data_IF_037559056557
#
_entry.id   IF_037559056557
#
_cell.length_a   1.000
_cell.length_b   1.000
_cell.length_c   1.000
_cell.angle_alpha   90.00
_cell.angle_beta   90.00
_cell.angle_gamma   90.00
#
_symmetry.space_group_name_H-M   'P 1'
#
loop_
_entity.id
_entity.type
_entity.pdbx_description
1 polymer ?
#
# COMPACT_ATOMS: atom_id res chain seq x y z
N UNK A 1 -22.32 6.29 35.66
CA UNK A 1 -20.99 7.67 35.65
C UNK A 1 -21.58 8.63 34.62
N UNK A 2 -21.39 9.80 34.85
CA UNK A 2 -22.36 11.29 34.01
C UNK A 2 -20.92 11.66 32.88
N UNK A 3 -20.89 10.45 31.49
CA UNK A 3 -20.01 10.33 31.09
C UNK A 3 -20.58 10.32 29.35
N UNK A 4 -20.22 11.26 28.59
CA UNK A 4 -20.92 11.25 27.49
C UNK A 4 -19.39 11.65 25.97
N UNK A 5 -20.25 11.29 25.12
CA UNK A 5 -18.97 11.61 23.95
C UNK A 5 -19.77 11.82 22.80
N UNK A 6 -19.55 13.43 22.94
CA UNK A 6 -20.95 14.52 22.30
C UNK A 6 -20.45 13.72 20.65
N UNK A 7 -18.99 13.84 20.32
CA UNK A 7 -19.05 13.69 18.94
C UNK A 7 -18.91 12.23 18.47
N UNK A 8 -19.47 11.24 19.13
CA UNK A 8 -19.50 10.04 18.79
C UNK A 8 -20.86 9.41 18.48
N UNK A 9 -21.89 10.18 18.26
CA UNK A 9 -23.65 10.42 18.32
C UNK A 9 -23.50 9.84 16.96
N UNK A 10 -23.87 8.32 16.98
CA UNK A 10 -25.00 8.13 14.78
C UNK A 10 -26.58 7.62 15.05
N UNK A 11 -26.76 7.78 16.07
CA UNK A 11 -28.04 7.11 16.08
C UNK A 11 -29.13 7.87 17.73
N UNK A 12 -30.04 9.00 17.24
CA UNK A 12 -31.05 9.05 18.58
C UNK A 12 -32.52 8.39 18.34
N UNK A 13 -32.43 7.99 19.89
CA UNK A 13 -34.20 6.94 19.39
C UNK A 13 -34.88 7.91 20.95
N UNK A 14 -35.84 8.27 20.40
CA UNK A 14 -37.21 8.05 21.44
C UNK A 14 -37.17 7.87 22.83
N UNK A 15 -38.25 8.47 23.77
CA UNK A 15 -38.55 8.08 24.93
C UNK A 15 -39.24 6.53 24.46
N UNK A 16 -38.35 5.31 24.84
CA UNK A 16 -38.83 3.98 25.06
C UNK A 16 -38.80 3.62 26.60
N UNK A 17 -39.59 2.63 26.98
CA UNK A 17 -39.71 1.98 28.67
C UNK A 17 -38.09 1.42 28.96
N UNK A 18 -37.33 1.34 30.18
CA UNK A 18 -35.97 1.54 30.46
C UNK A 18 -35.34 -0.01 29.62
N UNK A 19 -36.13 -0.85 29.71
CA UNK A 19 -35.25 -2.28 29.48
C UNK A 19 -35.16 -2.13 27.80
N UNK A 20 -36.00 -1.96 27.17
CA UNK A 20 -35.94 -2.49 25.66
C UNK A 20 -34.60 -1.11 24.64
N UNK A 21 -34.57 -0.33 26.08
CA UNK A 21 -33.13 0.68 25.25
C UNK A 21 -32.05 -0.16 25.63
N UNK A 22 -31.40 -0.80 26.56
CA UNK A 22 -30.31 -1.64 26.18
C UNK A 22 -30.25 -2.61 25.35
N UNK A 23 -31.40 -2.98 25.45
CA UNK A 23 -31.38 -4.88 24.05
C UNK A 23 -31.35 -3.68 22.61
N UNK A 24 -31.82 -2.78 22.19
CA UNK A 24 -31.46 -1.84 21.34
C UNK A 24 -29.95 -2.24 20.84
N UNK A 25 -29.32 -1.49 22.01
CA UNK A 25 -27.40 -1.37 21.93
C UNK A 25 -26.96 -2.90 21.49
N UNK A 26 -27.30 -3.96 22.58
CA UNK A 26 -26.95 -5.17 22.38
C UNK A 26 -27.38 -6.21 20.91
N UNK A 27 -28.21 -5.52 20.41
CA UNK A 27 -28.52 -6.41 19.03
C UNK A 27 -27.98 -5.36 18.05
N UNK A 28 -27.38 -3.80 18.07
CA UNK A 28 -27.18 -3.29 17.44
C UNK A 28 -25.02 -3.75 17.27
N UNK A 29 -24.80 -3.91 16.15
CA UNK A 29 -23.25 -4.16 15.72
C UNK A 29 -22.61 -2.96 15.46
N UNK A 30 -22.54 -1.98 15.64
CA UNK A 30 -22.46 -0.36 15.50
C UNK A 30 -22.46 0.11 17.09
N UNK A 31 -23.39 -0.34 17.86
CA UNK A 31 -23.17 0.44 19.15
C UNK A 31 -22.67 -0.25 20.17
N UNK A 32 -21.73 0.56 20.39
CA UNK A 32 -20.52 0.74 21.68
C UNK A 32 -21.04 1.14 23.05
N UNK A 33 -21.68 2.24 22.85
CA UNK A 33 -22.42 2.85 24.59
C UNK A 33 -23.78 3.38 23.88
N UNK A 34 -24.15 3.08 24.51
CA UNK A 34 -25.72 3.69 25.08
C UNK A 34 -25.62 4.87 26.42
N UNK A 35 -26.03 6.28 25.74
CA UNK A 35 -26.22 7.03 27.04
C UNK A 35 -27.48 7.76 27.25
N UNK A 36 -28.14 7.26 28.58
CA UNK A 36 -29.97 7.68 28.54
C UNK A 36 -29.49 9.33 29.02
N UNK A 37 -30.10 10.30 28.36
CA UNK A 37 -30.35 11.80 29.41
C UNK A 37 -31.98 11.78 29.25
N UNK A 38 -32.33 12.21 30.09
CA UNK A 38 -33.30 13.28 30.00
C UNK A 38 -34.47 12.08 29.42
N UNK A 39 -34.74 10.93 29.49
CA UNK A 39 -35.14 9.73 29.01
C UNK A 39 -34.58 9.37 27.08
N UNK A 40 -34.09 10.36 26.67
CA UNK A 40 -33.79 9.98 25.68
C UNK A 40 -32.40 9.22 25.13
N UNK A 41 -32.33 8.10 24.67
CA UNK A 41 -31.27 7.28 24.54
C UNK A 41 -30.27 7.58 22.91
N UNK A 42 -28.90 7.61 23.25
CA UNK A 42 -27.82 7.97 22.79
C UNK A 42 -26.97 7.14 22.23
N UNK A 43 -27.23 6.19 20.80
CA UNK A 43 -26.17 5.37 20.26
C UNK A 43 -24.66 5.90 19.79
N UNK A 44 -23.23 5.21 20.72
CA UNK A 44 -22.23 5.86 20.49
C UNK A 44 -21.72 4.77 19.77
N UNK A 45 -20.58 4.89 18.83
CA UNK A 45 -20.42 3.90 18.10
C UNK A 45 -18.19 4.42 18.02
N UNK A 46 -17.43 3.10 18.39
CA UNK A 46 -16.08 3.43 18.00
C UNK A 46 -15.74 4.24 16.72
N UNK A 47 -14.72 4.84 17.18
CA UNK A 47 -13.93 5.19 18.42
C UNK A 47 -14.73 6.33 19.22
N UNK A 48 -14.74 5.78 20.59
CA UNK A 48 -15.10 6.94 21.54
C UNK A 48 -13.54 8.21 22.08
N UNK A 49 -13.85 9.05 21.36
CA UNK A 49 -12.96 9.57 21.59
C UNK A 49 -13.11 11.13 22.50
N UNK A 50 -12.50 11.57 23.50
CA UNK A 50 -12.60 12.76 24.02
C UNK A 50 -14.44 12.82 24.79
N UNK A 51 -13.97 11.43 25.89
CA UNK A 51 -14.98 11.40 26.68
C UNK A 51 -14.94 12.62 27.87
N UNK A 52 -16.46 13.16 27.84
CA UNK A 52 -16.18 14.18 28.80
C UNK A 52 -17.61 13.97 30.25
N UNK A 53 -16.99 14.50 31.35
CA UNK A 53 -17.48 14.02 32.53
C UNK A 53 -18.32 15.20 32.82
N UNK A 54 -19.85 15.22 33.33
CA UNK A 54 -20.37 16.32 33.19
C UNK A 54 -21.52 15.65 34.32
N UNK A 55 -20.94 16.63 35.48
CA UNK A 55 -21.71 16.44 36.69
C UNK A 55 -22.97 17.39 36.90
N UNK A 56 -23.26 18.36 35.93
CA UNK A 56 -24.39 19.01 35.86
C UNK A 56 -25.47 18.15 34.93
N UNK A 57 -25.33 17.39 34.86
CA UNK A 57 -26.56 16.57 33.58
C UNK A 57 -26.72 15.11 34.25
N UNK A 58 -27.76 14.82 34.96
CA UNK A 58 -27.85 12.89 35.08
C UNK A 58 -28.23 12.47 33.91
N UNK A 59 -26.94 11.56 33.78
CA UNK A 59 -26.94 10.46 32.47
C UNK A 59 -26.13 9.43 32.97
N UNK A 60 -26.43 8.30 32.21
CA UNK A 60 -25.94 6.67 32.31
C UNK A 60 -25.81 6.19 30.95
N UNK A 61 -24.57 5.86 30.98
CA UNK A 61 -23.74 5.11 30.05
C UNK A 61 -23.76 3.80 30.00
N UNK A 62 -24.30 2.70 29.42
CA UNK A 62 -24.26 1.58 29.17
C UNK A 62 -23.00 1.69 27.80
N UNK A 63 -21.86 0.64 28.51
CA UNK A 63 -20.96 -0.23 28.07
C UNK A 63 -21.36 -1.33 27.23
N UNK A 64 -21.41 -1.72 25.81
CA UNK A 64 -21.53 -3.21 25.64
C UNK A 64 -19.91 -3.76 25.78
N UNK A 65 -20.17 -4.82 26.46
CA UNK A 65 -18.86 -5.46 26.42
C UNK A 65 -19.19 -6.89 26.20
N UNK A 66 -18.19 -7.57 25.44
CA UNK A 66 -18.75 -9.21 24.84
C UNK A 66 -18.30 -10.15 26.20
N UNK A 67 -19.44 -10.85 26.42
CA UNK A 67 -19.48 -12.21 27.80
C UNK A 67 -18.57 -12.69 27.66
N UNK A 68 -17.29 -13.16 26.44
CA UNK A 68 -16.42 -14.53 26.47
C UNK A 68 -15.27 -13.68 27.39
N UNK A 69 -15.30 -14.63 28.71
CA UNK A 69 -14.32 -14.67 29.85
C UNK A 69 -13.27 -14.16 29.71
N UNK A 70 -13.18 -12.85 30.28
CA UNK A 70 -12.08 -12.26 30.68
C UNK A 70 -12.20 -11.42 31.78
N UNK A 71 -11.78 -12.04 33.42
CA UNK A 71 -11.84 -11.15 34.45
C UNK A 71 -10.90 -10.22 34.49
N UNK A 72 -11.60 -8.66 35.01
CA UNK A 72 -11.17 -7.74 35.23
C UNK A 72 -11.15 -8.01 36.87
N UNK A 73 -9.57 -8.42 37.36
CA UNK A 73 -9.28 -7.53 38.69
C UNK A 73 -7.66 -6.91 38.30
N UNK A 74 -7.33 -5.86 37.86
CA UNK A 74 -7.27 -4.93 39.46
C UNK A 74 -5.68 -3.92 39.22
N UNK A 75 -5.85 -2.65 39.71
CA UNK A 75 -4.98 -1.87 39.70
C UNK A 75 -3.84 -2.75 41.04
N UNK A 76 -2.55 -3.06 40.68
CA UNK A 76 -1.43 -3.27 41.52
C UNK A 76 -0.48 -2.48 40.85
N UNK A 77 0.50 -1.96 41.04
CA UNK A 77 1.57 -1.53 40.64
C UNK A 77 2.92 -2.61 41.33
N UNK A 78 3.58 -3.15 40.86
CA UNK A 78 4.90 -3.19 41.24
C UNK A 78 5.80 -4.32 40.14
N UNK A 79 6.66 -3.77 39.60
CA UNK A 79 7.93 -4.47 39.45
C UNK A 79 8.44 -5.59 38.47
N UNK A 80 8.70 -5.82 37.24
CA UNK A 80 9.48 -7.00 36.49
C UNK A 80 9.75 -7.91 37.17
N UNK A 81 8.50 -8.94 35.67
CA UNK A 81 9.06 -10.23 35.14
C UNK A 81 8.86 -10.34 33.29
N UNK A 82 9.57 -10.32 32.78
CA UNK A 82 9.56 -10.78 31.24
C UNK A 82 8.74 -12.20 30.73
N UNK A 83 7.47 -11.06 30.39
CA UNK A 83 6.41 -11.97 29.74
C UNK A 83 6.86 -12.82 27.87
N UNK A 84 7.13 -14.11 28.34
CA UNK A 84 7.69 -14.42 26.84
C UNK A 84 5.88 -14.26 25.74
N UNK A 85 6.07 -13.68 24.66
CA UNK A 85 5.43 -13.69 23.55
C UNK A 85 4.87 -15.04 23.22
N UNK A 86 3.74 -15.97 23.80
CA UNK A 86 3.97 -17.24 22.40
C UNK A 86 3.67 -16.91 21.53
N UNK A 87 3.70 -17.57 20.09
CA UNK A 87 3.39 -17.09 18.96
C UNK A 87 2.38 -17.17 17.82
N UNK A 88 1.17 -17.15 19.13
CA UNK A 88 -0.07 -17.40 18.16
C UNK A 88 -0.94 -16.27 18.71
N UNK A 89 -0.66 -14.78 19.02
CA UNK A 89 -1.79 -13.68 19.24
C UNK A 89 -1.04 -12.78 18.45
N UNK A 90 -0.73 -12.46 16.84
CA UNK A 90 -1.08 -11.75 15.82
C UNK A 90 -2.30 -11.22 15.04
N UNK A 91 -3.10 -11.21 15.87
CA UNK A 91 -4.05 -10.78 15.18
C UNK A 91 -5.19 -9.38 15.88
N UNK A 92 -4.18 -8.57 16.04
CA UNK A 92 -4.54 -7.23 16.27
C UNK A 92 -4.81 -6.73 15.20
N UNK A 93 -6.33 -6.38 14.45
CA UNK A 93 -6.27 -6.00 13.45
C UNK A 93 -6.21 -4.05 13.54
N UNK A 94 -5.94 -3.60 14.79
CA UNK A 94 -6.02 -2.11 14.67
C UNK A 94 -4.48 -1.50 14.91
N UNK A 95 -4.53 -0.81 14.04
CA UNK A 95 -2.75 0.12 14.30
C UNK A 95 -2.60 0.23 15.33
N UNK A 96 -1.26 0.09 15.79
CA UNK A 96 -0.92 0.23 17.07
C UNK A 96 -0.10 2.11 17.16
N UNK A 97 -0.94 3.18 17.97
CA UNK A 97 -0.14 4.23 18.17
C UNK A 97 0.88 4.13 19.36
N UNK A 98 2.14 4.24 18.51
CA UNK A 98 3.85 4.21 19.44
C UNK A 98 4.18 5.72 19.53
N UNK A 99 4.39 5.93 20.89
CA UNK A 99 4.90 7.24 21.55
C UNK A 99 6.51 6.96 20.86
N UNK A 100 6.89 8.38 20.08
CA UNK A 100 7.83 9.16 19.86
C UNK A 100 9.58 8.20 20.34
N UNK A 101 9.34 8.03 21.60
CA UNK A 101 10.49 7.84 22.18
C UNK A 101 10.64 6.34 22.13
N UNK A 102 9.09 5.27 22.06
CA UNK A 102 9.18 4.36 22.19
C UNK A 102 9.79 4.00 20.35
N UNK A 103 9.58 4.87 19.72
CA UNK A 103 10.22 4.76 18.25
C UNK A 103 11.28 4.51 17.92
N UNK A 104 12.03 5.61 18.85
CA UNK A 104 13.44 6.26 19.11
C UNK A 104 14.37 5.07 19.69
N UNK A 105 14.17 4.18 21.06
CA UNK A 105 14.56 3.06 21.77
C UNK A 105 14.56 1.98 20.69
N UNK A 106 13.23 1.58 19.89
CA UNK A 106 13.18 0.50 19.09
C UNK A 106 13.90 0.48 18.01
N UNK A 107 14.77 1.67 17.33
CA UNK A 107 15.85 1.87 16.61
C UNK A 107 17.15 2.14 16.54
N UNK A 108 16.78 2.45 18.37
CA UNK A 108 18.49 2.94 19.05
C UNK A 108 18.98 4.13 18.22
N UNK A 109 17.86 4.52 18.28
CA UNK A 109 17.86 6.37 17.95
C UNK A 109 18.06 6.83 16.65
N UNK A 110 17.41 6.01 15.82
CA UNK A 110 17.23 5.80 14.35
C UNK A 110 18.80 5.51 13.39
N UNK A 111 19.85 5.06 14.33
CA UNK A 111 20.88 4.41 13.63
C UNK A 111 21.37 4.07 12.34
N UNK A 112 20.24 2.69 12.34
CA UNK A 112 20.50 2.25 11.16
C UNK A 112 19.44 2.51 9.89
N UNK A 113 19.97 3.33 9.17
CA UNK A 113 19.38 3.93 7.66
C UNK A 113 19.40 2.68 6.65
N UNK A 114 17.81 1.93 6.74
CA UNK A 114 18.10 1.07 5.60
C UNK A 114 17.16 2.00 4.06
N UNK A 115 16.75 3.60 4.34
CA UNK A 115 16.78 4.16 3.07
C UNK A 115 16.14 5.74 2.61
N UNK A 116 16.91 6.51 2.29
CA UNK A 116 16.58 7.69 2.11
C UNK A 116 15.90 8.08 1.49
N UNK A 117 14.68 8.84 1.26
CA UNK A 117 13.40 9.54 0.17
C UNK A 117 13.25 10.88 0.18
N UNK A 118 12.58 11.58 -0.59
CA UNK A 118 11.92 12.60 -1.07
C UNK A 118 11.13 12.76 0.35
N UNK A 119 10.21 12.07 0.46
CA UNK A 119 9.25 11.69 1.28
C UNK A 119 9.27 11.16 3.60
N UNK A 120 10.79 10.91 3.22
CA UNK A 120 11.29 10.72 4.61
C UNK A 120 12.74 9.98 4.49
N UNK A 121 12.64 8.92 5.54
CA UNK A 121 14.07 8.35 5.87
C UNK A 121 13.37 6.77 6.56
N UNK A 122 13.76 5.99 6.26
CA UNK A 122 13.49 4.57 6.74
C UNK A 122 14.45 3.75 7.74
N UNK A 123 14.33 3.88 8.82
CA UNK A 123 15.35 3.03 9.55
C UNK A 123 14.35 1.28 10.26
N UNK A 124 15.56 0.75 10.16
CA UNK A 124 15.51 -0.43 10.83
C UNK A 124 15.33 -0.53 12.49
N UNK A 125 14.16 -1.23 13.36
CA UNK A 125 13.79 -0.92 14.42
C UNK A 125 13.77 -2.87 15.00
N UNK A 126 13.65 -2.87 16.17
CA UNK A 126 13.09 -3.97 16.85
C UNK A 126 12.12 -3.45 17.64
N UNK A 127 10.86 -4.25 17.56
CA UNK A 127 9.74 -4.23 18.53
C UNK A 127 9.15 -5.41 18.96
N UNK A 128 9.21 -6.19 20.29
CA UNK A 128 8.96 -7.09 21.03
C UNK A 128 9.57 -8.28 20.61
N UNK A 129 10.93 -8.32 20.19
CA UNK A 129 11.65 -9.32 19.32
C UNK A 129 11.58 -9.45 17.98
N UNK A 130 11.03 -8.65 17.12
CA UNK A 130 10.67 -8.47 16.01
C UNK A 130 10.91 -7.32 14.85
N UNK A 131 11.75 -7.55 14.11
CA UNK A 131 12.64 -6.38 13.36
C UNK A 131 11.10 -5.11 12.49
N UNK A 132 11.05 -3.91 12.37
CA UNK A 132 10.32 -3.38 11.69
C UNK A 132 11.09 -2.17 10.97
N UNK A 133 10.48 -1.74 10.48
CA UNK A 133 10.89 -0.43 9.10
C UNK A 133 10.24 0.41 9.66
N UNK A 134 10.72 1.92 10.50
CA UNK A 134 10.34 2.98 11.06
C UNK A 134 10.38 3.68 9.53
N UNK A 135 9.44 4.17 9.24
CA UNK A 135 9.38 5.85 8.20
C UNK A 135 8.95 7.13 9.33
N UNK A 136 10.61 7.94 8.95
CA UNK A 136 10.19 8.97 9.92
C UNK A 136 9.94 9.95 8.63
N UNK A 137 8.69 10.58 8.22
CA UNK A 137 9.01 11.45 7.71
C UNK A 137 9.65 12.97 7.85
N UNK A 138 10.41 13.69 6.67
CA UNK A 138 11.15 14.67 6.77
C UNK A 138 10.03 15.92 6.72
N UNK A 139 10.74 17.24 7.42
CA UNK A 139 9.90 18.53 8.24
C UNK A 139 9.18 19.46 7.72
N UNK A 140 9.07 19.43 6.10
CA UNK A 140 8.57 20.04 5.19
C UNK A 140 6.80 20.39 5.45
N UNK A 141 6.29 21.12 6.68
CA UNK A 141 5.40 20.63 7.41
C UNK A 141 3.92 21.17 6.74
N UNK A 142 3.89 20.94 5.73
CA UNK A 142 2.44 20.85 4.65
C UNK A 142 2.25 19.73 4.02
N UNK A 143 3.79 19.41 3.80
CA UNK A 143 3.86 18.13 2.59
C UNK A 143 3.51 16.89 3.29
N UNK A 144 4.32 17.14 5.02
CA UNK A 144 4.14 15.96 5.66
C UNK A 144 2.79 15.41 6.12
N UNK A 145 1.89 16.46 6.37
CA UNK A 145 0.86 16.25 6.96
C UNK A 145 -0.08 15.59 5.91
N UNK A 146 0.20 15.73 4.66
CA UNK A 146 -0.81 15.58 3.71
C UNK A 146 -0.48 13.83 3.13
N UNK A 147 1.09 13.38 3.15
CA UNK A 147 1.53 12.29 3.13
C UNK A 147 0.86 11.16 3.91
N UNK A 148 1.37 11.61 5.57
CA UNK A 148 1.05 11.12 6.86
C UNK A 148 -0.26 10.79 6.64
N UNK A 149 -1.42 11.74 6.41
CA UNK A 149 -2.48 11.31 6.15
C UNK A 149 -3.58 10.61 4.87
N UNK A 150 -1.93 9.94 3.55
CA UNK A 150 -2.78 9.55 2.75
C UNK A 150 -2.25 8.70 2.79
N UNK A 151 -1.00 8.29 3.85
CA UNK A 151 -0.69 6.75 3.76
C UNK A 151 -1.57 6.00 4.89
N UNK A 152 -1.83 6.51 6.34
CA UNK A 152 -2.53 6.28 6.96
C UNK A 152 -4.06 5.96 6.52
N UNK A 153 -4.29 6.38 5.57
CA UNK A 153 -6.38 6.55 4.57
C UNK A 153 -6.09 5.35 3.74
N UNK A 154 -4.74 5.50 3.21
CA UNK A 154 -4.45 4.35 2.27
C UNK A 154 -4.34 3.57 2.82
N UNK A 155 -3.41 2.99 3.62
CA UNK A 155 -3.45 1.46 3.81
C UNK A 155 -3.49 0.66 5.03
N UNK A 156 -4.08 2.05 6.45
CA UNK A 156 -4.01 1.65 7.23
C UNK A 156 -5.56 0.52 7.84
N UNK A 157 -6.22 0.29 6.93
CA UNK A 157 -6.91 -1.13 7.25
C UNK A 157 -6.94 -1.86 5.85
N UNK A 158 -5.90 -1.56 5.13
CA UNK A 158 -5.76 -2.70 4.07
C UNK A 158 -4.19 -4.10 4.61
N UNK A 159 -5.57 -4.74 4.14
CA UNK A 159 -4.39 -6.42 4.41
C UNK A 159 -4.53 -7.26 3.05
N UNK A 160 -3.11 -7.23 2.56
CA UNK A 160 -3.50 -8.16 0.95
C UNK A 160 -2.02 -8.37 1.11
N UNK A 161 -1.84 -10.00 0.21
CA UNK A 161 -0.36 -10.68 0.91
C UNK A 161 0.32 -9.80 -0.38
N UNK A 162 0.37 -9.49 -1.32
CA UNK A 162 0.95 -8.08 -2.20
C UNK A 162 1.07 -6.99 -1.68
N UNK A 163 0.95 -6.44 -0.48
CA UNK A 163 1.14 -5.19 -0.11
C UNK A 163 1.99 -5.31 1.73
N UNK A 164 3.09 -4.45 1.71
CA UNK A 164 3.49 -4.39 2.83
C UNK A 164 2.42 -3.75 3.89
N UNK A 165 2.36 -4.65 4.85
CA UNK A 165 1.63 -4.51 6.52
C UNK A 165 2.39 -2.88 7.65
N UNK A 166 1.19 -2.05 7.10
CA UNK A 166 1.67 -1.18 8.62
C UNK A 166 1.00 -1.55 9.37
N UNK A 167 1.84 -1.34 10.61
CA UNK A 167 1.79 -2.27 11.95
C UNK A 167 1.36 -1.23 12.50
N UNK A 168 1.53 0.36 12.64
CA UNK A 168 1.02 1.69 13.56
C UNK A 168 2.19 2.74 13.07
N UNK A 169 1.75 3.60 13.88
CA UNK A 169 2.25 4.70 13.53
C UNK A 169 2.54 5.91 15.23
N UNK A 170 3.00 6.85 14.95
CA UNK A 170 3.37 7.68 15.79
C UNK A 170 2.87 9.39 15.22
N UNK A 171 1.50 9.80 15.99
CA UNK A 171 1.45 11.44 15.36
C UNK A 171 1.77 12.33 17.03
N UNK A 172 2.90 12.33 16.99
CA UNK A 172 3.50 13.50 18.33
C UNK A 172 3.79 14.74 17.54
N UNK A 173 3.37 15.72 18.43
CA UNK A 173 3.50 16.84 17.59
C UNK A 173 4.04 17.41 16.58
N UNK A 174 6.00 17.35 15.78
CA UNK A 174 6.06 17.87 14.56
C UNK A 174 6.74 16.32 14.15
N UNK A 175 6.73 15.32 15.03
CA UNK A 175 6.51 14.00 14.19
C UNK A 175 5.43 13.36 13.95
N UNK A 176 5.64 12.63 12.65
CA UNK A 176 5.06 11.76 12.13
C UNK A 176 6.21 10.98 11.76
N UNK A 177 5.90 9.57 12.51
CA UNK A 177 6.37 8.42 11.71
C UNK A 177 5.42 7.26 11.66
N UNK A 178 5.77 6.37 10.69
CA UNK A 178 4.98 4.63 10.12
C UNK A 178 5.82 3.70 10.60
N UNK A 179 5.41 2.78 11.06
CA UNK A 179 6.00 1.64 11.43
C UNK A 179 5.34 0.06 10.69
N UNK A 180 5.99 -0.41 9.93
CA UNK A 180 5.00 -1.17 9.04
C UNK A 180 6.32 -2.74 8.78
N UNK A 181 5.65 -4.11 8.61
CA UNK A 181 6.96 -4.90 8.54
C UNK A 181 8.31 -5.21 8.16
N UNK A 182 9.30 -5.46 8.80
CA UNK A 182 10.67 -5.55 7.50
C UNK A 182 10.32 -6.52 7.11
N UNK A 183 11.07 -6.23 5.90
CA UNK A 183 11.29 -7.27 4.63
C UNK A 183 12.81 -7.49 4.20
N UNK A 184 13.54 -8.71 4.31
CA UNK A 184 14.59 -8.78 4.50
C UNK A 184 15.38 -8.85 3.09
N UNK A 185 14.43 -9.45 1.99
CA UNK A 185 15.89 -9.14 0.60
C UNK A 185 15.16 -8.47 0.13
N UNK A 186 15.06 -7.32 0.83
CA UNK A 186 15.11 -5.76 0.03
C UNK A 186 14.11 -4.92 -1.24
N UNK A 187 14.32 -4.53 -1.74
CA UNK A 187 13.91 -4.43 -3.12
C UNK A 187 13.92 -4.84 -4.51
N UNK A 188 13.03 -5.06 -5.35
CA UNK A 188 13.08 -5.38 -6.46
C UNK A 188 13.92 -4.96 -7.30
N UNK A 189 14.19 -3.73 -7.09
CA UNK A 189 15.85 -2.97 -8.14
C UNK A 189 16.71 -3.36 -7.57
N UNK A 190 17.11 -3.93 -6.38
CA UNK A 190 18.41 -4.39 -6.15
C UNK A 190 18.39 -6.09 -5.83
N UNK A 191 17.37 -6.80 -6.40
CA UNK A 191 17.01 -8.11 -6.86
C UNK A 191 17.10 -8.08 -8.32
N UNK A 192 16.43 -7.24 -9.31
CA UNK A 192 16.96 -7.50 -10.84
C UNK A 192 18.08 -6.76 -11.04
N UNK A 193 19.27 -5.71 -10.66
CA UNK A 193 20.00 -4.94 -11.34
C UNK A 193 21.06 -5.38 -10.36
N UNK A 194 21.30 -6.38 -9.44
CA UNK A 194 22.11 -6.88 -8.95
C UNK A 194 23.51 -8.09 -9.67
N UNK A 195 24.28 -8.35 -9.32
CA UNK A 195 24.98 -9.37 -9.58
C UNK A 195 24.49 -10.29 -10.29
N UNK A 196 23.84 -10.91 -9.33
CA UNK A 196 23.05 -12.56 -9.56
C UNK A 196 21.73 -11.94 -10.10
N UNK A 197 21.27 -12.43 -11.04
CA UNK A 197 20.36 -12.12 -12.06
C UNK A 197 19.13 -13.48 -11.43
N UNK A 198 18.32 -12.96 -11.16
CA UNK A 198 16.97 -14.23 -11.10
C UNK A 198 16.48 -15.22 -12.00
N UNK A 199 15.94 -15.84 -12.12
CA UNK A 199 15.08 -17.04 -12.95
C UNK A 199 13.96 -16.21 -13.54
N UNK A 200 13.39 -17.00 -14.98
CA UNK A 200 12.60 -16.42 -15.45
C UNK A 200 11.53 -16.83 -14.56
N UNK A 201 11.32 -17.82 -14.23
CA UNK A 201 10.48 -18.33 -13.18
C UNK A 201 9.93 -17.64 -11.84
N UNK A 202 11.00 -16.77 -11.44
CA UNK A 202 10.66 -16.46 -9.77
C UNK A 202 10.32 -14.97 -10.57
N UNK A 203 11.10 -14.19 -11.78
CA UNK A 203 10.54 -13.02 -12.54
C UNK A 203 9.12 -12.70 -12.88
N UNK A 204 8.50 -13.51 -13.26
CA UNK A 204 6.75 -14.21 -13.77
C UNK A 204 6.32 -14.24 -12.21
N UNK A 205 6.72 -15.09 -10.93
CA UNK A 205 6.00 -15.15 -9.73
C UNK A 205 6.06 -13.51 -9.20
N UNK A 206 6.96 -12.72 -9.48
CA UNK A 206 6.98 -10.95 -9.37
C UNK A 206 6.40 -10.25 -9.88
N UNK A 207 6.15 -10.31 -11.22
CA UNK A 207 5.06 -9.60 -11.64
C UNK A 207 4.11 -9.82 -11.75
N UNK A 208 3.69 -11.23 -11.05
CA UNK A 208 1.75 -11.70 -10.67
C UNK A 208 1.57 -11.00 -9.75
N UNK A 209 2.94 -10.95 -8.70
CA UNK A 209 2.76 -10.22 -7.03
C UNK A 209 2.48 -8.76 -7.07
N UNK A 210 3.24 -8.10 -8.21
CA UNK A 210 3.45 -6.48 -8.24
C UNK A 210 1.72 -6.67 -9.05
N UNK A 211 1.06 -6.72 -9.87
CA UNK A 211 -0.10 -6.95 -10.45
C UNK A 211 -1.30 -7.38 -9.81
N UNK A 212 -1.41 -8.20 -8.94
CA UNK A 212 -2.13 -8.41 -7.78
C UNK A 212 -2.38 -7.92 -6.91
N UNK A 213 -1.07 -6.88 -6.34
CA UNK A 213 -1.46 -5.80 -5.30
C UNK A 213 -1.89 -4.62 -5.89
N UNK A 214 -1.95 -4.52 -7.57
CA UNK A 214 -2.44 -2.99 -8.40
C UNK A 214 -3.47 -3.93 -8.20
N UNK A 215 -4.13 -4.75 -8.66
CA UNK A 215 -5.77 -4.91 -8.76
C UNK A 215 -6.71 -5.00 -7.58
N UNK A 216 -5.74 -5.44 -6.31
CA UNK A 216 -6.38 -5.17 -5.17
C UNK A 216 -6.78 -3.71 -4.81
N UNK A 217 -5.88 -2.62 -5.53
CA UNK A 217 -6.50 -0.86 -5.01
C UNK A 217 -7.07 -0.24 -6.07
N UNK A 218 -6.83 -1.14 -7.68
CA UNK A 218 -8.03 -0.57 -8.37
C UNK A 218 -9.21 -0.48 -8.45
N UNK A 219 -9.76 -1.88 -8.22
CA UNK A 219 -10.84 -2.81 -8.15
C UNK A 219 -11.83 -3.33 -6.83
N UNK A 220 -10.67 -3.67 -5.72
CA UNK A 220 -11.25 -4.64 -4.68
C UNK A 220 -11.21 -3.95 -3.57
N UNK A 221 -10.69 -2.63 -3.72
CA UNK A 221 -10.57 -1.95 -2.24
C UNK A 221 -11.88 -0.92 -2.10
N UNK A 222 -11.88 -0.61 -0.82
CA UNK A 222 -13.41 0.05 -0.54
C UNK A 222 -13.47 1.36 -1.56
N UNK A 223 -12.39 2.09 -1.49
CA UNK A 223 -12.49 3.23 -2.22
C UNK A 223 -11.06 2.80 -3.27
N UNK A 224 -10.84 2.98 -4.45
CA UNK A 224 -10.36 3.27 -5.43
C UNK A 224 -8.37 3.81 -5.27
N UNK A 225 -7.52 3.15 -5.12
CA UNK A 225 -6.81 3.62 -4.73
C UNK A 225 -5.64 3.84 -6.11
N UNK A 226 -5.35 5.63 -6.60
CA UNK A 226 -4.02 5.05 -7.86
C UNK A 226 -2.87 4.94 -6.81
N UNK A 227 -1.72 4.22 -6.63
CA UNK A 227 -0.11 4.43 -6.15
C UNK A 227 0.39 5.85 -6.94
N UNK A 228 0.68 5.42 -7.80
CA UNK A 228 1.28 6.92 -8.53
C UNK A 228 2.95 6.84 -8.85
N UNK A 229 3.14 5.97 -7.89
CA UNK A 229 5.00 5.64 -8.08
C UNK A 229 5.29 4.41 -7.89
N UNK A 230 4.98 3.72 -9.17
CA UNK A 230 4.96 2.51 -9.63
C UNK A 230 6.31 2.34 -10.04
N UNK A 231 7.22 1.96 -9.53
CA UNK A 231 8.64 1.64 -9.69
C UNK A 231 9.97 0.52 -8.93
N UNK A 232 10.28 -0.43 -9.33
CA UNK A 232 11.13 -1.53 -8.71
C UNK A 232 11.77 -1.09 -7.43
N UNK A 233 12.19 0.26 -7.14
CA UNK A 233 12.74 0.55 -5.86
C UNK A 233 11.49 0.77 -4.93
N UNK A 234 10.20 0.67 -5.21
CA UNK A 234 9.29 0.56 -4.36
C UNK A 234 8.39 -0.64 -4.21
N UNK A 235 9.35 -1.77 -4.70
CA UNK A 235 8.68 -2.85 -4.56
C UNK A 235 9.17 -3.88 -3.59
N UNK A 236 9.43 -4.43 -2.70
CA UNK A 236 9.55 -4.81 -1.74
C UNK A 236 9.27 -6.11 -1.89
N UNK A 237 10.64 -7.14 -1.25
CA UNK A 237 10.59 -8.63 -1.37
C UNK A 237 10.72 -9.55 0.23
N UNK A 238 9.59 -10.12 0.43
CA UNK A 238 9.80 -10.62 1.49
C UNK A 238 10.62 -11.94 1.13
N UNK A 239 10.66 -12.93 2.71
CA UNK A 239 11.73 -14.03 2.60
C UNK A 239 11.69 -14.76 1.53
N UNK A 240 10.40 -14.99 0.62
CA UNK A 240 10.21 -16.05 0.08
C UNK A 240 10.31 -15.13 -1.62
N UNK A 241 10.52 -13.94 -1.27
CA UNK A 241 11.13 -13.75 -2.57
C UNK A 241 9.23 -12.91 -3.51
N UNK A 242 8.10 -13.04 -2.59
CA UNK A 242 6.96 -12.33 -3.06
C UNK A 242 7.21 -11.09 -2.97
N UNK A 243 6.47 -10.37 -4.20
CA UNK A 243 6.48 -9.22 -4.35
C UNK A 243 5.62 -7.96 -3.42
N UNK A 244 6.05 -7.80 -2.76
CA UNK A 244 4.81 -6.65 -1.59
C UNK A 244 5.12 -4.87 -2.34
N UNK A 245 4.05 -4.36 -2.49
CA UNK A 245 3.94 -3.21 -2.78
C UNK A 245 3.98 -1.93 -1.53
N UNK A 246 4.63 -1.34 -1.70
CA UNK A 246 5.85 -0.24 -0.70
C UNK A 246 5.46 1.41 -0.86
N UNK A 247 5.37 1.77 -0.30
CA UNK A 247 5.26 3.33 -0.39
C UNK A 247 4.29 4.12 -0.81
N UNK A 248 3.02 5.04 -0.36
CA UNK A 248 2.22 5.31 -0.76
C UNK A 248 1.83 6.89 -0.80
N UNK A 249 2.71 7.14 0.24
CA UNK A 249 3.04 9.00 0.49
C UNK A 249 2.23 9.82 -0.74
N UNK A 250 2.74 9.09 -2.48
CA UNK A 250 1.81 9.73 -4.03
C UNK A 250 0.22 9.80 -3.84
N UNK A 251 0.35 8.79 -3.15
CA UNK A 251 -1.33 7.66 -3.44
C UNK A 251 -2.85 8.98 -4.01
N UNK A 252 -3.83 7.95 -4.34
CA UNK A 252 -4.97 9.06 -4.11
C UNK A 252 -5.79 8.07 -4.20
N UNK A 253 -6.95 8.54 -3.13
CA UNK A 253 -7.84 7.85 -2.86
C UNK A 253 -8.72 8.45 -3.74
N UNK A 254 -9.67 7.80 -4.25
CA UNK A 254 -10.80 8.16 -5.46
C UNK A 254 -12.06 8.14 -4.39
N UNK A 255 -13.16 9.29 -4.18
CA UNK A 255 -14.24 9.48 -3.67
C UNK A 255 -15.33 7.84 -4.74
N UNK A 256 -16.49 7.44 -4.08
CA UNK A 256 -17.21 6.16 -4.89
C UNK A 256 -18.00 6.76 -6.20
N UNK A 257 -17.92 8.02 -6.79
CA UNK A 257 -18.75 8.41 -7.81
C UNK A 257 -17.43 9.26 -8.84
N UNK A 258 -15.98 9.02 -8.31
CA UNK A 258 -15.03 9.38 -8.68
C UNK A 258 -14.32 8.38 -9.40
N UNK A 259 -14.37 8.87 -10.89
CA UNK A 259 -13.07 8.13 -11.91
C UNK A 259 -12.14 8.14 -12.47
N UNK A 260 -11.53 9.63 -11.75
CA UNK A 260 -10.33 10.23 -12.31
C UNK A 260 -10.50 11.66 -11.47
N UNK A 261 -9.01 11.91 -10.73
CA UNK A 261 -8.63 12.99 -10.49
C UNK A 261 -7.07 14.27 -11.24
N UNK A 262 -7.51 15.08 -10.99
CA UNK A 262 -6.27 16.78 -11.10
C UNK A 262 -5.28 16.19 -9.88
N UNK A 263 -3.96 15.77 -10.28
CA UNK A 263 -2.92 16.20 -9.44
C UNK A 263 -1.86 16.64 -10.27
N UNK A 264 -0.89 17.33 -9.47
CA UNK A 264 0.79 18.00 -10.23
C UNK A 264 1.45 16.43 -10.42
N UNK A 265 1.96 16.76 -11.31
CA UNK A 265 2.99 15.39 -11.91
C UNK A 265 4.07 15.37 -10.96
N UNK A 266 3.97 14.18 -10.38
CA UNK A 266 5.07 13.61 -8.74
C UNK A 266 5.50 12.28 -8.85
N UNK A 267 5.37 11.71 -9.84
CA UNK A 267 5.80 10.45 -10.24
C UNK A 267 7.27 10.50 -10.83
N UNK A 268 7.92 9.13 -10.55
CA UNK A 268 9.26 8.88 -11.07
C UNK A 268 9.47 9.25 -13.05
N UNK A 269 10.26 10.07 -12.90
CA UNK A 269 10.86 10.25 -14.19
C UNK A 269 11.19 9.03 -15.14
N UNK A 270 10.82 8.11 -16.04
CA UNK A 270 10.77 6.99 -16.53
C UNK A 270 9.70 5.86 -16.30
N UNK A 271 8.85 6.10 -15.56
CA UNK A 271 7.69 5.69 -15.01
C UNK A 271 6.68 6.22 -15.42
N UNK A 272 6.23 7.83 -15.36
CA UNK A 272 5.12 8.78 -15.49
C UNK A 272 4.43 8.05 -16.86
N UNK A 273 3.43 7.81 -16.80
CA UNK A 273 2.46 7.90 -17.98
C UNK A 273 2.51 9.05 -19.00
N UNK A 274 2.48 9.26 -20.28
CA UNK A 274 2.21 10.59 -21.25
C UNK A 274 0.97 11.67 -21.12
N UNK A 275 -0.18 10.76 -20.48
CA UNK A 275 -0.99 12.06 -20.38
C UNK A 275 -1.35 12.64 -19.11
N UNK A 276 -0.20 11.93 -18.11
CA UNK A 276 0.12 13.00 -17.11
C UNK A 276 0.80 13.88 -17.70
N UNK A 277 1.75 14.24 -18.18
CA UNK A 277 2.59 15.34 -18.64
C UNK A 277 1.80 16.11 -19.50
N UNK A 278 0.74 15.80 -20.01
CA UNK A 278 -0.30 16.77 -21.03
C UNK A 278 -1.15 17.64 -20.21
N UNK A 279 -0.97 17.07 -18.32
CA UNK A 279 -1.92 18.33 -17.41
C UNK A 279 -3.09 17.12 -17.41
N UNK A 280 -3.41 15.85 -18.03
CA UNK A 280 -4.73 15.58 -18.34
C UNK A 280 -5.64 15.14 -17.17
N UNK A 281 -6.74 15.09 -16.31
CA UNK A 281 -6.86 14.25 -15.36
C UNK A 281 -6.32 12.79 -15.63
N UNK A 282 -6.04 12.01 -13.97
CA UNK A 282 -5.63 10.64 -14.39
C UNK A 282 -6.07 9.65 -13.96
N UNK A 283 -5.81 8.51 -14.13
CA UNK A 283 -7.19 7.36 -13.74
C UNK A 283 -6.13 6.77 -13.50
N UNK A 284 -6.49 4.86 -12.85
CA UNK A 284 -5.71 3.69 -12.51
C UNK A 284 -4.71 3.33 -13.89
N UNK A 285 -4.79 4.28 -14.81
CA UNK A 285 -4.47 3.95 -15.87
C UNK A 285 -2.74 4.35 -15.90
N UNK A 286 -2.62 5.33 -15.17
CA UNK A 286 -1.40 5.84 -14.91
C UNK A 286 -0.58 5.01 -14.45
N UNK A 287 -1.04 4.04 -13.37
CA UNK A 287 -0.70 3.05 -12.80
C UNK A 287 -0.12 1.49 -13.67
N UNK A 288 -1.55 1.77 -14.40
CA UNK A 288 -1.20 0.48 -15.73
C UNK A 288 0.04 0.67 -16.33
N UNK A 289 0.08 1.81 -16.83
CA UNK A 289 1.57 2.81 -17.68
C UNK A 289 2.91 2.14 -16.60
N UNK A 290 2.86 2.31 -15.71
CA UNK A 290 4.00 2.42 -14.90
C UNK A 290 4.44 1.32 -14.63
N UNK A 291 3.04 0.43 -14.42
CA UNK A 291 3.69 -1.72 -14.37
C UNK A 291 4.03 -2.11 -15.95
N UNK A 292 3.19 -1.32 -16.84
CA UNK A 292 4.51 -2.19 -18.07
C UNK A 292 5.58 -2.24 -18.10
N UNK A 293 6.24 -0.47 -17.83
CA UNK A 293 7.96 -0.43 -17.61
C UNK A 293 8.35 -1.18 -16.65
N UNK A 294 8.01 -1.38 -15.82
CA UNK A 294 8.32 -2.10 -14.47
C UNK A 294 8.51 -3.77 -15.40
N UNK A 295 7.69 -3.95 -15.75
CA UNK A 295 7.28 -5.64 -16.54
C UNK A 295 8.34 -5.69 -17.46
N UNK A 296 8.76 -4.73 -18.49
CA UNK A 296 9.91 -4.83 -19.21
C UNK A 296 10.84 -4.77 -18.56
N UNK A 297 11.42 -4.12 -17.51
CA UNK A 297 12.64 -4.27 -16.33
C UNK A 297 12.80 -5.66 -15.61
N UNK A 298 11.54 -6.18 -15.30
CA UNK A 298 11.17 -7.26 -14.63
C UNK A 298 11.81 -8.66 -16.06
N UNK A 299 10.99 -8.41 -17.08
CA UNK A 299 11.54 -9.49 -17.94
C UNK A 299 12.53 -8.98 -18.41
N UNK A 300 13.34 -8.08 -18.91
CA UNK A 300 14.67 -8.13 -19.60
C UNK A 300 16.07 -8.17 -18.13
N UNK A 301 15.77 -7.62 -16.84
CA UNK A 301 16.71 -7.42 -15.83
C UNK A 301 17.37 -6.24 -16.10
N UNK A 302 16.96 -5.60 -16.91
CA UNK A 302 17.38 -4.21 -17.09
C UNK A 302 16.93 -3.00 -17.19
N UNK A 303 17.28 -1.67 -16.82
CA UNK A 303 17.01 -0.34 -16.45
C UNK A 303 15.91 0.37 -17.67
N UNK A 304 14.97 0.62 -17.52
CA UNK A 304 14.45 1.55 -18.70
C UNK A 304 14.98 2.58 -19.01
N UNK A 305 15.73 3.25 -18.41
CA UNK A 305 16.42 4.04 -18.16
C UNK A 305 18.02 4.44 -18.28
N UNK A 306 18.33 3.79 -18.62
CA UNK A 306 19.86 3.70 -18.44
C UNK A 306 21.31 4.77 -18.55
N UNK A 307 21.60 5.62 -17.47
CA UNK A 307 22.01 7.06 -17.45
C UNK A 307 23.32 6.46 -17.08
N UNK A 308 23.90 5.11 -16.89
CA UNK A 308 24.95 4.64 -16.61
C UNK A 308 26.21 5.76 -17.58
N UNK A 309 27.68 5.97 -16.17
CA UNK A 309 28.68 6.32 -16.39
C UNK A 309 29.53 6.07 -18.09
N UNK A 310 29.41 4.93 -18.56
CA UNK A 310 29.72 4.84 -19.95
C UNK A 310 29.97 4.92 -21.26
N UNK A 311 29.06 6.27 -21.36
CA UNK A 311 29.42 6.72 -22.36
C UNK A 311 28.76 6.01 -23.90
N UNK A 312 28.06 5.38 -23.61
CA UNK A 312 27.42 4.54 -25.01
C UNK A 312 25.64 4.52 -24.61
N UNK A 313 24.97 5.74 -25.44
CA UNK A 313 23.98 5.48 -25.65
C UNK A 313 23.26 4.61 -25.40
N UNK A 314 22.81 3.74 -24.64
CA UNK A 314 21.93 2.44 -24.58
C UNK A 314 20.71 2.75 -25.28
N UNK A 315 19.85 2.25 -26.63
CA UNK A 315 18.37 2.09 -26.59
C UNK A 315 17.94 2.11 -25.65
N UNK A 316 16.47 2.85 -25.57
CA UNK A 316 15.61 3.16 -24.31
C UNK A 316 14.50 1.40 -24.68
N UNK A 317 14.72 1.07 -23.11
CA UNK A 317 14.04 -0.46 -23.17
C UNK A 317 13.13 -0.72 -24.15
N UNK A 318 11.79 -0.11 -23.56
CA UNK A 318 10.63 0.11 -24.55
C UNK A 318 10.80 -0.13 -25.67
N UNK A 319 11.60 0.77 -26.46
CA UNK A 319 11.61 0.52 -28.09
C UNK A 319 12.21 -0.94 -28.53
N UNK A 320 13.87 -0.70 -27.90
CA UNK A 320 14.18 -2.22 -27.43
C UNK A 320 13.77 -3.65 -27.73
N UNK A 321 12.62 -3.84 -26.89
CA UNK A 321 11.86 -4.64 -26.17
C UNK A 321 10.85 -4.93 -27.70
N UNK A 322 10.11 -3.54 -28.42
CA UNK A 322 9.24 -3.50 -29.49
C UNK A 322 9.78 -4.23 -30.38
N UNK A 323 11.26 -3.66 -31.01
CA UNK A 323 11.69 -4.14 -31.81
C UNK A 323 12.13 -5.69 -32.29
N UNK A 324 12.88 -6.08 -31.01
CA UNK A 324 12.78 -7.33 -30.89
C UNK A 324 11.55 -7.81 -30.56
N UNK A 325 10.46 -7.49 -30.59
CA UNK A 325 9.02 -8.48 -30.75
C UNK A 325 9.25 -8.65 -32.24
N UNK A 326 8.84 -7.73 -32.71
CA UNK A 326 8.75 -7.60 -34.08
C UNK A 326 9.49 -8.42 -34.80
N UNK A 327 10.89 -8.40 -34.72
CA UNK A 327 12.09 -9.26 -35.38
C UNK A 327 11.71 -10.24 -34.97
N UNK A 328 10.83 -10.91 -34.18
CA UNK A 328 10.80 -12.30 -33.25
C UNK A 328 12.36 -12.56 -33.05
N UNK A 329 12.73 -11.50 -32.58
CA UNK A 329 14.13 -11.80 -31.98
C UNK A 329 14.64 -11.70 -30.00
N UNK A 330 13.37 -12.32 -29.73
CA UNK A 330 12.98 -12.56 -28.39
C UNK A 330 13.97 -12.86 -27.02
N UNK A 331 14.75 -13.79 -27.94
CA UNK A 331 16.12 -14.09 -27.09
C UNK A 331 16.92 -12.93 -26.76
N UNK A 332 17.38 -11.97 -27.57
CA UNK A 332 17.92 -10.98 -27.42
C UNK A 332 17.51 -10.06 -25.69
N UNK A 333 16.57 -9.98 -25.63
CA UNK A 333 16.05 -9.71 -24.02
C UNK A 333 16.22 -10.44 -23.43
N UNK A 334 16.99 -11.85 -23.14
CA UNK A 334 17.41 -12.61 -22.09
C UNK A 334 18.43 -13.21 -22.38
N UNK A 335 19.21 -12.95 -23.68
CA UNK A 335 20.55 -13.19 -23.46
C UNK A 335 21.26 -13.84 -22.30
N UNK A 336 21.11 -13.32 -21.24
CA UNK A 336 21.95 -13.58 -19.79
C UNK A 336 21.48 -15.07 -19.40
N UNK A 337 20.27 -15.67 -19.74
CA UNK A 337 19.59 -16.69 -19.44
C UNK A 337 18.93 -17.35 -20.09
N UNK A 338 19.80 -18.53 -20.73
CA UNK A 338 19.71 -19.75 -21.75
C UNK A 338 18.27 -20.00 -21.82
N UNK A 339 18.10 -20.78 -20.45
CA UNK A 339 16.90 -21.45 -19.83
C UNK A 339 15.57 -20.47 -19.71
N UNK A 340 15.25 -19.24 -19.90
CA UNK A 340 14.60 -18.45 -20.08
C UNK A 340 13.79 -19.00 -21.45
N UNK A 341 14.41 -19.50 -22.86
CA UNK A 341 13.82 -19.64 -23.96
C UNK A 341 13.47 -20.90 -23.71
N UNK A 342 13.46 -21.61 -22.46
CA UNK A 342 12.69 -23.02 -22.54
C UNK A 342 10.90 -22.81 -22.60
N UNK A 343 10.74 -21.44 -22.51
CA UNK A 343 9.56 -21.08 -22.17
C UNK A 343 9.00 -19.71 -22.50
N UNK A 344 9.58 -19.97 -23.94
CA UNK A 344 9.51 -19.03 -24.95
C UNK A 344 8.22 -18.03 -25.10
N UNK A 345 6.78 -18.64 -25.36
CA UNK A 345 6.03 -18.78 -25.19
C UNK A 345 4.95 -17.65 -24.19
N UNK A 346 5.95 -17.69 -23.15
CA UNK A 346 5.73 -16.67 -21.79
C UNK A 346 6.29 -16.03 -21.77
N UNK A 347 7.80 -15.81 -21.95
CA UNK A 347 8.58 -14.66 -22.35
C UNK A 347 7.37 -13.84 -23.36
N UNK A 348 7.80 -13.86 -24.55
CA UNK A 348 6.38 -13.24 -25.31
C UNK A 348 5.37 -12.58 -25.12
N UNK A 349 4.06 -13.73 -24.21
CA UNK A 349 2.84 -13.17 -23.36
C UNK A 349 3.74 -11.63 -22.39
N UNK A 350 4.56 -11.92 -21.85
CA UNK A 350 5.11 -10.80 -21.16
C UNK A 350 5.47 -9.99 -21.33
N UNK A 351 5.80 -9.31 -22.70
CA UNK A 351 6.50 -8.79 -23.97
C UNK A 351 5.74 -7.86 -24.17
N UNK A 352 4.57 -8.67 -24.44
CA UNK A 352 3.28 -8.36 -25.37
C UNK A 352 2.51 -7.48 -24.30
N UNK A 353 2.04 -8.10 -23.14
CA UNK A 353 1.20 -7.74 -22.32
C UNK A 353 1.94 -6.40 -21.54
N UNK A 354 3.37 -6.30 -21.71
CA UNK A 354 4.06 -5.13 -20.94
C UNK A 354 3.42 -3.98 -22.32
N UNK A 355 3.52 -4.15 -23.10
CA UNK A 355 3.73 -3.37 -24.40
C UNK A 355 1.63 -2.99 -24.72
N UNK A 356 1.11 -3.71 -24.00
CA UNK A 356 -0.22 -3.14 -24.07
C UNK A 356 -0.30 -2.52 -22.78
N UNK A 357 0.61 -2.56 -21.70
CA UNK A 357 0.33 -1.46 -20.54
C UNK A 357 1.10 -0.01 -21.13
N UNK A 358 2.13 -0.11 -21.69
CA UNK A 358 2.46 1.20 -22.32
C UNK A 358 1.96 1.60 -23.35
N UNK A 359 0.93 1.94 -23.39
CA UNK A 359 0.69 2.38 -24.62
C UNK A 359 0.28 4.22 -24.38
N UNK A 360 0.57 4.49 -25.38
CA UNK A 360 0.23 6.54 -25.20
C UNK A 360 -1.06 6.79 -25.36
N UNK A 361 -1.97 6.09 -26.05
CA UNK A 361 -3.03 6.18 -25.59
C UNK A 361 -3.91 5.36 -24.36
N UNK A 362 -4.35 5.70 -23.38
CA UNK A 362 -4.81 5.20 -22.13
C UNK A 362 -5.81 4.41 -22.35
N UNK A 363 -6.83 4.49 -23.34
CA UNK A 363 -8.35 3.87 -23.70
C UNK A 363 -7.90 2.90 -24.10
N UNK A 364 -6.67 2.14 -25.12
CA UNK A 364 -6.42 1.13 -25.78
C UNK A 364 -5.57 0.12 -24.37
N UNK A 365 -5.10 0.98 -23.78
CA UNK A 365 -4.60 -0.13 -22.72
C UNK A 365 -5.62 -1.29 -21.56
N UNK A 366 -5.00 -2.59 -21.43
CA UNK A 366 -6.19 -2.92 -20.57
C UNK A 366 -6.08 -2.35 -19.21
N UNK A 367 -7.40 -2.85 -18.60
CA UNK A 367 -7.44 -2.60 -16.86
C UNK A 367 -6.74 -3.35 -16.28
N UNK A 368 -6.25 -3.55 -14.90
CA UNK A 368 -5.36 -4.20 -13.94
C UNK A 368 -6.19 -5.35 -13.85
N UNK A 369 -7.44 -6.16 -13.83
CA UNK A 369 -7.72 -7.64 -14.06
C UNK A 369 -7.53 -8.17 -15.06
N UNK A 370 -7.65 -7.48 -16.59
CA UNK A 370 -7.49 -7.73 -17.89
C UNK A 370 -5.73 -8.04 -17.70
N UNK A 371 -4.66 -7.43 -17.07
CA UNK A 371 -3.45 -7.67 -17.17
C UNK A 371 -3.27 -9.18 -16.20
N UNK A 372 -3.54 -9.03 -14.91
CA UNK A 372 -3.59 -9.96 -14.45
C UNK A 372 -3.55 -11.62 -14.86
N UNK A 373 -5.50 -11.21 -15.29
CA UNK A 373 -5.70 -12.25 -16.25
C UNK A 373 -4.97 -13.08 -17.60
N UNK A 374 -4.29 -12.13 -18.75
CA UNK A 374 -3.37 -12.00 -19.62
C UNK A 374 -2.13 -12.57 -19.17
N UNK A 375 -1.54 -12.58 -17.80
CA UNK A 375 0.14 -13.07 -17.13
C UNK A 375 -0.52 -14.23 -16.52
N UNK A 376 -1.91 -14.38 -15.96
CA UNK A 376 -2.23 -15.99 -15.78
C UNK A 376 -2.21 -16.86 -16.89
N UNK A 377 -2.15 -16.46 -18.17
CA UNK A 377 -2.19 -17.53 -18.98
C UNK A 377 -3.77 -17.84 -19.10
N UNK A 378 -4.60 -17.30 -18.42
CA UNK A 378 -6.48 -17.35 -18.11
C UNK A 378 -7.22 -17.06 -19.24
N UNK A 379 -6.81 -15.62 -19.95
CA UNK A 379 -6.98 -14.83 -21.37
C UNK A 379 -5.63 -14.66 -22.63
N UNK A 380 -6.05 -15.21 -23.89
CA UNK A 380 -5.14 -15.25 -24.86
C UNK A 380 -4.90 -13.87 -25.24
N UNK A 381 -3.53 -13.17 -25.79
CA UNK A 381 -3.14 -11.90 -25.63
C UNK A 381 -2.68 -11.50 -27.06
N UNK A 382 -3.39 -10.69 -27.65
CA UNK A 382 -3.35 -10.44 -28.91
C UNK A 382 -2.35 -9.64 -29.14
N UNK A 383 -1.59 -9.64 -30.60
CA UNK A 383 -0.41 -8.70 -30.51
C UNK A 383 -0.38 -7.14 -30.19
N UNK A 384 0.22 -6.47 -29.82
CA UNK A 384 -0.17 -5.10 -29.24
C UNK A 384 0.07 -3.96 -30.67
N UNK A 385 -0.53 -3.01 -30.65
CA UNK A 385 -0.37 -1.93 -31.61
C UNK A 385 1.08 -1.37 -31.23
N UNK A 386 1.80 -0.63 -31.82
CA UNK A 386 2.51 -0.30 -31.50
C UNK A 386 2.42 1.11 -30.60
N UNK A 387 3.57 0.87 -28.99
CA UNK A 387 2.54 1.79 -28.07
C UNK A 387 3.31 3.19 -28.53
N UNK A 388 3.97 4.00 -29.20
CA UNK A 388 4.01 5.20 -29.55
C UNK A 388 4.58 5.07 -31.01
N UNK A 389 2.84 5.08 -31.27
CA UNK A 389 2.99 5.78 -32.98
C UNK A 389 3.30 6.99 -34.13
N UNK A 390 3.51 7.73 -32.67
CA UNK A 390 3.93 9.41 -33.08
C UNK A 390 5.32 9.12 -33.23
N UNK A 391 6.32 8.33 -32.94
CA UNK A 391 7.70 8.33 -33.18
C UNK A 391 7.76 8.19 -34.59
N UNK A 392 7.17 7.02 -35.05
CA UNK A 392 7.35 6.77 -36.95
C UNK A 392 7.36 7.63 -38.16
N UNK A 393 6.77 8.75 -37.69
CA UNK A 393 6.81 9.95 -38.62
C UNK A 393 8.14 10.76 -38.31
N UNK A 394 9.08 10.45 -38.75
CA UNK A 394 10.16 10.92 -39.35
C UNK A 394 11.38 10.44 -40.35
#
# INVERSE_FOLDING_TARGET
MNVDWPSSDYMRLPSFTGDMRKEHCLRDCLCAVAIIREGICWKKKLPLLNGIVDNSRLSVAFLKIRKDNFTCLGFFFIYRRKRKWSQKEVVDMSLHCFTYKQLEEATSGFKEELRRGTFGTVYKGELLEAFVAVKKLNCVVQDVEREFKTEMKAIGQIHHNNLVRLIGYCDYKQHRLLVYEFLSNGTLATFLFGDSKPSLKQRAEIALGVARGLLYFHEECSSQIINCDIKPQNRLLDEYNNAKIWDFGLAKLLAMNQSQTHTAIRGTKGYVAPEWFKNMPITTKVDVYSFGEVLLEIVCCRRSVDMEISGEEKEILTDWAYDCHQDGALDDLVSFEVEALSDRKKLETYVMVAMWCIQENPSLGPNTRKVVQMLEGVVEVHVPSCPSPYLETN
#
